data_IF_460554945410
#
_entry.id   IF_460554945410
#
_cell.length_a   1.000
_cell.length_b   1.000
_cell.length_c   1.000
_cell.angle_alpha   90.00
_cell.angle_beta   90.00
_cell.angle_gamma   90.00
#
_symmetry.space_group_name_H-M   'P 1'
#
loop_
_entity.id
_entity.type
_entity.pdbx_description
1 polymer ?
#
# COMPACT_ATOMS: atom_id res chain seq x y z
N UNK A 1 -10.39 -11.12 -20.31
CA UNK A 1 -9.41 -9.56 -20.86
C UNK A 1 -8.70 -9.84 -22.30
N UNK A 2 -8.88 -8.95 -22.98
CA UNK A 2 -8.19 -8.65 -24.56
C UNK A 2 -8.70 -8.23 -25.10
N UNK A 3 -8.72 -7.61 -26.27
CA UNK A 3 -8.79 -6.44 -27.20
C UNK A 3 -9.73 -5.20 -27.13
N UNK A 4 -9.46 -4.77 -26.01
CA UNK A 4 -10.75 -3.74 -25.35
C UNK A 4 -10.61 -2.36 -26.30
N UNK A 5 -9.55 -2.25 -26.66
CA UNK A 5 -9.11 -0.76 -28.15
C UNK A 5 -10.19 -0.77 -28.64
N UNK A 6 -10.69 -1.17 -29.29
CA UNK A 6 -12.26 -1.33 -30.71
C UNK A 6 -13.56 -1.31 -29.67
N UNK A 7 -13.38 -1.39 -28.14
CA UNK A 7 -14.69 -0.60 -27.80
C UNK A 7 -14.51 0.57 -26.37
N UNK A 8 -13.20 1.15 -26.18
CA UNK A 8 -12.57 2.22 -25.22
C UNK A 8 -11.06 2.67 -25.71
N UNK A 9 -11.35 3.71 -27.00
CA UNK A 9 -10.59 4.04 -27.57
C UNK A 9 -9.62 5.47 -26.73
N UNK A 10 -10.68 5.94 -25.96
CA UNK A 10 -10.31 7.24 -24.92
C UNK A 10 -9.12 6.63 -23.57
N UNK A 11 -9.90 5.71 -23.04
CA UNK A 11 -9.22 4.79 -22.42
C UNK A 11 -7.66 4.12 -22.50
N UNK A 12 -8.08 3.63 -23.81
CA UNK A 12 -6.74 3.25 -24.67
C UNK A 12 -5.35 4.48 -25.20
N UNK A 13 -5.73 5.38 -25.05
CA UNK A 13 -5.19 6.36 -25.65
C UNK A 13 -4.52 7.04 -24.23
N UNK A 14 -5.38 7.68 -23.12
CA UNK A 14 -5.17 8.02 -21.77
C UNK A 14 -3.88 7.42 -20.96
N UNK A 15 -4.49 5.52 -21.22
CA UNK A 15 -3.54 4.58 -20.92
C UNK A 15 -2.23 4.23 -21.31
N UNK A 16 -2.02 4.60 -22.84
CA UNK A 16 -1.06 4.22 -23.27
C UNK A 16 -0.14 6.03 -23.30
N UNK A 17 -1.13 7.03 -23.17
CA UNK A 17 0.38 8.46 -22.53
C UNK A 17 0.21 8.26 -20.91
N UNK A 18 -0.44 7.46 -20.15
CA UNK A 18 0.10 7.50 -19.07
C UNK A 18 1.64 6.00 -18.43
N UNK A 19 0.87 4.86 -19.49
CA UNK A 19 2.27 4.08 -19.67
C UNK A 19 3.73 4.71 -19.96
N UNK A 20 3.49 5.97 -21.22
CA UNK A 20 4.78 6.17 -21.97
C UNK A 20 5.42 6.95 -20.96
N UNK A 21 4.39 7.94 -20.05
CA UNK A 21 5.19 9.00 -18.95
C UNK A 21 5.98 7.78 -18.10
N UNK A 22 5.22 6.74 -17.28
CA UNK A 22 5.90 5.70 -16.38
C UNK A 22 7.11 5.24 -16.82
N UNK A 23 6.60 4.66 -18.07
CA UNK A 23 8.63 4.07 -18.47
C UNK A 23 9.36 5.15 -18.67
N UNK A 24 9.29 6.43 -18.74
CA UNK A 24 10.04 7.32 -19.07
C UNK A 24 10.06 7.68 -20.69
N UNK A 25 9.01 7.70 -21.70
CA UNK A 25 9.76 7.59 -23.03
C UNK A 25 9.67 8.95 -22.78
N UNK A 26 11.19 9.26 -24.02
CA UNK A 26 11.05 10.56 -24.27
C UNK A 26 10.19 11.71 -24.78
N UNK A 27 10.27 13.08 -23.90
CA UNK A 27 9.34 13.79 -24.03
C UNK A 27 7.89 13.75 -23.36
N UNK A 28 7.64 12.91 -22.89
CA UNK A 28 6.67 12.56 -21.51
C UNK A 28 7.51 13.12 -19.92
N UNK A 29 6.42 13.45 -18.75
CA UNK A 29 6.79 14.13 -17.85
C UNK A 29 7.84 13.03 -16.95
N UNK A 30 7.80 11.45 -17.22
CA UNK A 30 8.61 10.85 -16.41
C UNK A 30 9.65 10.77 -16.92
N UNK A 31 10.20 10.61 -18.12
CA UNK A 31 11.37 10.86 -18.55
C UNK A 31 12.23 11.98 -18.12
N UNK A 32 11.87 13.35 -18.18
CA UNK A 32 12.48 14.18 -16.93
C UNK A 32 12.90 14.00 -15.78
N UNK A 33 11.81 13.53 -14.79
CA UNK A 33 12.02 13.07 -13.32
C UNK A 33 12.89 11.43 -13.38
N UNK A 34 12.57 10.76 -14.21
CA UNK A 34 13.67 9.63 -14.18
C UNK A 34 14.70 9.55 -14.73
N UNK A 35 15.20 9.84 -15.81
CA UNK A 35 16.85 10.19 -16.39
C UNK A 35 17.54 11.25 -15.97
N UNK A 36 16.65 12.27 -14.98
CA UNK A 36 17.50 13.19 -14.31
C UNK A 36 18.15 12.25 -12.37
N UNK A 37 17.24 11.85 -12.31
CA UNK A 37 17.73 10.46 -11.01
C UNK A 37 18.45 9.63 -11.45
N UNK A 38 18.58 9.20 -12.61
CA UNK A 38 19.72 7.94 -13.31
C UNK A 38 21.51 8.73 -13.56
N UNK A 39 20.72 9.70 -14.14
CA UNK A 39 21.83 10.62 -14.25
C UNK A 39 22.59 11.31 -13.11
N UNK A 40 22.21 11.76 -12.45
CA UNK A 40 22.62 11.92 -10.63
C UNK A 40 23.20 10.75 -9.96
N UNK A 41 22.41 9.96 -9.77
CA UNK A 41 23.06 8.25 -9.47
C UNK A 41 24.38 8.37 -10.09
N UNK A 42 24.38 8.04 -11.80
CA UNK A 42 26.06 7.78 -12.39
C UNK A 42 26.77 9.18 -12.42
N UNK A 43 26.48 10.10 -12.29
CA UNK A 43 27.66 11.21 -11.55
C UNK A 43 27.97 11.22 -9.83
N UNK A 44 27.00 10.55 -9.04
CA UNK A 44 27.41 10.13 -7.73
C UNK A 44 28.72 8.90 -7.56
N UNK A 45 29.54 10.08 -6.59
CA UNK A 45 30.78 9.04 -6.17
C UNK A 45 30.90 8.84 -5.06
N UNK A 46 29.49 8.18 -4.46
CA UNK A 46 29.06 8.13 -2.89
C UNK A 46 29.47 6.65 -3.12
N UNK A 47 30.04 5.71 -1.83
CA UNK A 47 29.98 4.30 -1.55
C UNK A 47 28.82 3.67 -2.03
N UNK A 48 28.41 2.82 -3.06
CA UNK A 48 27.24 2.40 -3.22
C UNK A 48 26.42 2.65 -4.30
N UNK A 49 27.19 3.82 -4.92
CA UNK A 49 26.55 4.89 -6.43
C UNK A 49 26.69 3.68 -7.46
N UNK A 50 27.33 3.08 -7.89
CA UNK A 50 27.25 1.58 -8.86
C UNK A 50 26.40 0.59 -8.86
N UNK A 51 26.13 0.40 -7.44
CA UNK A 51 25.62 -0.72 -6.87
C UNK A 51 23.48 0.04 -7.93
N UNK A 52 23.62 1.12 -6.96
CA UNK A 52 22.45 2.13 -7.26
C UNK A 52 21.67 2.49 -8.43
N UNK A 53 23.29 2.71 -9.26
CA UNK A 53 22.96 3.04 -10.84
C UNK A 53 22.40 1.79 -11.73
N UNK A 54 23.21 0.61 -11.19
CA UNK A 54 22.89 -0.83 -11.83
C UNK A 54 21.25 -0.90 -11.44
N UNK A 55 20.42 -1.15 -10.15
CA UNK A 55 19.22 -1.39 -10.01
C UNK A 55 18.64 -0.27 -10.26
N UNK A 56 18.52 1.39 -10.80
CA UNK A 56 17.73 1.63 -11.65
C UNK A 56 17.78 1.52 -12.94
N UNK A 57 18.80 1.15 -13.54
CA UNK A 57 18.37 0.79 -14.84
C UNK A 57 17.37 -0.63 -14.97
N UNK A 58 18.19 -1.90 -14.15
CA UNK A 58 17.65 -2.67 -14.58
C UNK A 58 15.96 -2.44 -14.06
N UNK A 59 15.56 -1.90 -12.85
CA UNK A 59 14.18 -1.41 -13.05
C UNK A 59 13.53 -0.44 -13.90
N UNK A 60 14.29 0.38 -15.12
CA UNK A 60 13.69 0.88 -15.75
C UNK A 60 13.48 -0.67 -16.79
N UNK A 61 14.08 -1.24 -17.30
CA UNK A 61 13.65 -2.50 -17.54
C UNK A 61 12.59 -3.23 -17.18
N UNK A 62 12.12 -3.41 -16.00
CA UNK A 62 11.53 -4.35 -15.07
C UNK A 62 9.83 -3.29 -15.80
N UNK A 63 10.11 -1.65 -15.13
CA UNK A 63 9.21 -0.98 -15.21
C UNK A 63 8.31 -1.02 -16.62
N UNK A 64 9.16 -0.94 -17.91
CA UNK A 64 8.54 -0.75 -19.07
C UNK A 64 8.17 -2.21 -19.56
N UNK A 65 8.97 -3.69 -19.16
CA UNK A 65 8.18 -4.61 -19.48
C UNK A 65 6.95 -4.92 -18.70
N UNK A 66 6.40 -4.81 -17.12
CA UNK A 66 5.60 -4.94 -16.68
C UNK A 66 4.13 -4.60 -17.08
N UNK A 67 4.73 -2.86 -17.30
CA UNK A 67 3.64 -2.02 -18.09
C UNK A 67 2.85 -2.05 -19.17
N UNK A 68 3.80 -2.38 -20.19
CA UNK A 68 3.63 -3.07 -21.49
C UNK A 68 3.06 -4.54 -21.80
N UNK A 69 3.35 -5.56 -20.82
CA UNK A 69 2.61 -6.63 -20.70
C UNK A 69 1.22 -5.91 -20.28
N UNK A 70 1.27 -5.73 -19.33
CA UNK A 70 -0.36 -5.61 -18.67
C UNK A 70 -0.62 -4.84 -19.81
N UNK A 71 -0.55 -4.00 -20.66
CA UNK A 71 -1.26 -2.47 -22.04
C UNK A 71 -1.58 -3.65 -23.01
N UNK A 72 -0.31 -4.34 -23.15
CA UNK A 72 -0.73 -5.33 -24.28
C UNK A 72 -2.01 -6.70 -24.04
N UNK A 73 -1.99 -7.47 -22.82
CA UNK A 73 -2.90 -7.64 -22.53
C UNK A 73 -4.14 -7.50 -22.40
N UNK A 74 -4.23 -6.21 -21.80
CA UNK A 74 -5.63 -5.76 -22.12
C UNK A 74 -5.93 -5.10 -23.28
N UNK A 75 -4.84 -4.63 -23.89
CA UNK A 75 -5.77 -3.97 -25.26
C UNK A 75 -5.94 -4.51 -26.97
N UNK A 76 -4.21 -5.55 -26.66
CA UNK A 76 -4.16 -6.14 -27.98
C UNK A 76 -3.89 -7.28 -28.28
N UNK A 77 -4.47 -8.61 -26.66
CA UNK A 77 -4.86 -10.12 -27.50
C UNK A 77 -6.25 -10.18 -27.54
N UNK A 78 -5.82 -11.48 -27.90
CA UNK A 78 -7.83 -11.97 -28.14
C UNK A 78 -8.81 -11.82 -27.19
N UNK A 79 -9.65 -11.63 -27.24
CA UNK A 79 -10.94 -11.54 -27.06
C UNK A 79 -11.05 -12.53 -26.20
N UNK A 80 -10.58 -12.63 -24.95
CA UNK A 80 -10.88 -13.40 -23.79
C UNK A 80 -11.62 -13.33 -22.83
N UNK A 81 -13.48 -12.67 -23.43
CA UNK A 81 -15.11 -12.57 -22.96
C UNK A 81 -16.10 -12.78 -23.42
N UNK A 82 -17.01 -13.54 -22.32
CA UNK A 82 -18.38 -14.27 -22.65
C UNK A 82 -19.35 -12.91 -23.53
N UNK A 83 -20.27 -13.52 -24.16
CA UNK A 83 -21.00 -12.92 -25.06
C UNK A 83 -22.17 -12.07 -24.30
N UNK A 84 -22.00 -12.19 -22.91
CA UNK A 84 -22.75 -10.83 -21.90
C UNK A 84 -22.26 -9.88 -22.01
N UNK A 85 -20.73 -10.12 -21.28
CA UNK A 85 -19.65 -9.16 -21.21
C UNK A 85 -19.11 -7.97 -22.01
N UNK A 86 -19.04 -8.89 -23.75
CA UNK A 86 -19.44 -7.98 -24.50
C UNK A 86 -20.32 -6.90 -25.00
N UNK A 87 -21.17 -7.00 -24.79
CA UNK A 87 -22.72 -6.16 -24.89
C UNK A 87 -22.65 -4.82 -24.08
N UNK A 88 -21.92 -5.27 -22.30
CA UNK A 88 -21.71 -4.11 -21.24
C UNK A 88 -20.43 -3.28 -21.95
N UNK A 89 -19.42 -3.30 -22.45
CA UNK A 89 -18.54 -2.94 -23.43
C UNK A 89 -18.41 -1.80 -23.50
N UNK A 90 -18.59 -0.68 -23.11
CA UNK A 90 -18.80 1.09 -23.58
C UNK A 90 -17.54 1.74 -22.55
N UNK A 91 -17.30 2.67 -23.55
CA UNK A 91 -16.48 3.74 -22.43
C UNK A 91 -17.47 4.41 -21.57
N UNK A 92 -16.07 4.86 -20.56
CA UNK A 92 -16.65 4.75 -19.09
C UNK A 92 -17.35 6.22 -19.30
N UNK A 93 -18.14 7.14 -18.62
CA UNK A 93 -18.79 8.16 -18.44
C UNK A 93 -18.04 9.40 -18.29
N UNK A 94 -18.39 10.08 -18.39
CA UNK A 94 -17.26 11.54 -18.42
C UNK A 94 -16.65 12.16 -17.37
N UNK A 95 -18.12 11.68 -16.42
CA UNK A 95 -17.47 12.20 -14.84
C UNK A 95 -15.83 11.14 -14.60
N UNK A 96 -15.96 10.22 -15.52
CA UNK A 96 -14.29 9.33 -15.24
C UNK A 96 -13.27 9.66 -16.24
N UNK A 97 -13.67 10.24 -17.78
CA UNK A 97 -12.83 10.22 -18.69
C UNK A 97 -12.30 11.74 -18.59
N UNK A 98 -13.27 12.63 -18.00
CA UNK A 98 -13.13 13.95 -18.19
C UNK A 98 -11.40 14.24 -17.22
N UNK A 99 -11.64 13.65 -15.96
CA UNK A 99 -10.60 13.47 -14.86
C UNK A 99 -9.32 12.68 -15.78
N UNK A 100 -10.03 11.61 -16.55
CA UNK A 100 -8.43 10.92 -17.54
C UNK A 100 -7.53 11.49 -18.28
N UNK A 101 -8.34 12.62 -18.83
CA UNK A 101 -7.57 13.31 -20.32
C UNK A 101 -7.06 14.56 -19.70
N UNK A 102 -7.32 15.19 -18.48
CA UNK A 102 -7.28 16.26 -17.78
C UNK A 102 -5.62 15.63 -17.18
N UNK A 103 -5.89 14.55 -16.55
CA UNK A 103 -4.45 13.93 -16.10
C UNK A 103 -3.46 13.49 -17.14
N UNK A 104 -3.95 12.90 -18.46
CA UNK A 104 -3.04 12.71 -19.54
C UNK A 104 -2.33 14.07 -20.26
N UNK A 105 -3.01 15.25 -20.39
CA UNK A 105 -2.23 16.28 -20.48
C UNK A 105 -0.79 16.73 -19.75
N UNK A 106 -0.78 16.96 -18.62
CA UNK A 106 0.30 17.34 -17.67
C UNK A 106 1.16 16.16 -17.71
N UNK A 107 1.06 14.78 -17.77
CA UNK A 107 1.92 13.77 -18.17
C UNK A 107 2.65 14.22 -19.17
N UNK A 108 1.96 14.80 -20.92
CA UNK A 108 2.88 15.13 -21.80
C UNK A 108 3.93 16.62 -21.80
N UNK A 109 3.41 17.24 -20.54
CA UNK A 109 3.57 18.76 -20.96
C UNK A 109 4.96 19.14 -19.63
N UNK A 110 4.08 18.77 -18.54
CA UNK A 110 4.72 19.59 -17.03
C UNK A 110 6.03 19.34 -16.86
N UNK A 111 6.59 17.77 -17.46
CA UNK A 111 8.06 17.93 -17.39
C UNK A 111 9.06 18.97 -18.09
N UNK A 112 8.72 18.98 -19.45
CA UNK A 112 9.41 19.97 -20.38
C UNK A 112 9.33 21.66 -19.93
N UNK A 113 7.92 21.61 -19.45
CA UNK A 113 8.33 22.89 -18.48
C UNK A 113 9.23 23.04 -16.91
N UNK A 114 8.84 22.66 -16.16
CA UNK A 114 9.36 22.16 -14.88
C UNK A 114 10.46 21.81 -14.62
N UNK A 115 10.98 20.61 -15.34
CA UNK A 115 12.14 19.77 -15.07
C UNK A 115 13.33 21.14 -14.90
N UNK A 116 13.24 22.77 -15.69
CA UNK A 116 14.67 23.80 -15.59
C UNK A 116 14.10 24.43 -13.97
N UNK A 117 12.86 25.28 -13.99
CA UNK A 117 12.89 25.71 -12.92
C UNK A 117 12.93 24.71 -11.78
N UNK A 118 12.40 23.53 -11.30
CA UNK A 118 12.08 22.93 -10.37
C UNK A 118 13.59 21.85 -9.91
N UNK A 119 14.13 21.90 -10.93
CA UNK A 119 15.39 21.11 -10.49
C UNK A 119 16.83 21.87 -10.28
N UNK A 120 17.15 22.99 -10.84
CA UNK A 120 18.00 23.89 -11.31
C UNK A 120 18.00 25.54 -10.65
N UNK A 121 16.20 25.52 -10.70
CA UNK A 121 15.99 26.86 -10.29
C UNK A 121 16.13 27.50 -8.72
N UNK A 122 15.11 28.03 -8.31
CA UNK A 122 15.30 28.66 -6.47
C UNK A 122 13.90 27.70 -6.14
N UNK A 123 13.08 26.79 -6.93
CA UNK A 123 12.19 25.84 -6.13
C UNK A 123 12.14 25.24 -5.00
N UNK A 124 13.46 24.61 -4.82
CA UNK A 124 13.81 23.64 -3.42
C UNK A 124 15.08 24.37 -3.22
N UNK A 125 15.19 25.72 -3.34
CA UNK A 125 16.29 26.17 -2.53
C UNK A 125 15.94 26.32 -0.88
N UNK A 126 16.94 25.80 -0.30
CA UNK A 126 17.53 26.01 1.16
C UNK A 126 16.24 24.87 1.97
N UNK A 127 15.49 24.34 0.55
CA UNK A 127 14.64 22.76 1.65
C UNK A 127 15.50 21.61 1.95
N UNK A 128 16.29 21.28 1.44
CA UNK A 128 17.84 20.55 2.10
C UNK A 128 18.75 21.29 1.95
N UNK A 129 19.42 20.51 3.20
CA UNK A 129 21.23 21.23 2.99
C UNK A 129 21.72 20.13 2.23
N UNK A 130 22.49 20.65 1.40
CA UNK A 130 23.32 20.01 0.56
C UNK A 130 25.02 20.41 0.48
N UNK A 131 25.56 19.48 0.84
CA UNK A 131 27.37 20.21 1.39
C UNK A 131 27.67 19.32 -0.36
N UNK A 132 28.40 20.79 -0.52
CA UNK A 132 29.13 21.14 -1.59
C UNK A 132 30.09 19.97 -2.36
N UNK A 133 30.42 18.87 -1.84
CA UNK A 133 31.52 17.73 -1.87
C UNK A 133 30.08 16.62 -3.04
N UNK A 134 29.06 16.94 -2.25
CA UNK A 134 28.20 16.14 -2.73
C UNK A 134 26.78 16.57 -3.74
N UNK A 135 27.38 18.11 -4.57
CA UNK A 135 26.36 18.53 -4.95
C UNK A 135 26.21 17.97 -6.57
N UNK A 136 25.65 16.68 -6.78
CA UNK A 136 25.38 16.21 -8.17
C UNK A 136 24.63 16.92 -8.68
N UNK A 137 23.50 17.83 -7.96
CA UNK A 137 22.49 18.29 -9.17
C UNK A 137 23.17 19.66 -9.64
N UNK A 138 23.99 20.62 -8.80
CA UNK A 138 24.86 21.39 -9.26
C UNK A 138 25.56 21.35 -10.49
N UNK A 139 26.58 19.77 -10.39
CA UNK A 139 27.67 19.56 -11.49
C UNK A 139 26.59 19.13 -13.23
N UNK A 140 24.97 18.40 -12.33
CA UNK A 140 23.88 18.14 -13.69
C UNK A 140 23.68 19.56 -14.37
N UNK A 141 23.69 20.25 -13.35
CA UNK A 141 23.08 21.87 -13.86
C UNK A 141 23.78 22.36 -15.22
N UNK A 142 25.11 22.66 -15.08
CA UNK A 142 26.09 22.78 -15.51
C UNK A 142 26.43 22.49 -17.15
N UNK A 143 25.58 20.81 -17.09
CA UNK A 143 25.45 20.29 -18.49
C UNK A 143 24.40 20.77 -19.18
N UNK A 144 23.45 21.24 -18.18
CA UNK A 144 21.97 21.21 -18.69
C UNK A 144 21.77 22.74 -19.55
N UNK A 145 21.31 22.17 -20.89
CA UNK A 145 21.27 23.33 -21.91
C UNK A 145 20.04 22.99 -22.55
N UNK A 146 18.96 23.21 -21.83
CA UNK A 146 17.73 22.78 -22.17
C UNK A 146 16.80 21.46 -22.09
N UNK A 147 15.47 21.63 -22.02
CA UNK A 147 14.53 20.64 -22.30
C UNK A 147 15.11 19.63 -23.28
N UNK A 148 14.94 20.23 -24.51
CA UNK A 148 15.87 19.74 -25.76
C UNK A 148 16.39 19.19 -26.17
N UNK A 149 17.78 19.67 -25.68
CA UNK A 149 19.29 19.07 -24.86
C UNK A 149 19.02 17.75 -24.66
N UNK A 150 18.44 17.56 -23.17
CA UNK A 150 18.21 17.04 -22.10
C UNK A 150 17.41 15.00 -22.67
N UNK A 151 16.40 15.58 -23.26
CA UNK A 151 15.93 14.93 -24.06
C UNK A 151 16.43 13.54 -25.16
N UNK A 152 17.30 14.89 -26.21
CA UNK A 152 18.30 14.21 -26.70
C UNK A 152 19.08 13.53 -26.17
N UNK A 153 19.83 13.69 -24.94
CA UNK A 153 21.12 12.92 -24.54
C UNK A 153 20.35 11.98 -23.80
N UNK A 154 19.48 11.64 -22.96
CA UNK A 154 18.61 10.61 -22.48
C UNK A 154 18.39 9.42 -23.59
N UNK A 155 17.69 10.21 -24.58
CA UNK A 155 17.49 9.16 -26.04
C UNK A 155 19.11 8.48 -26.37
N UNK A 156 20.22 8.53 -26.19
CA UNK A 156 21.19 8.11 -26.26
C UNK A 156 21.49 7.27 -25.41
N UNK A 157 20.91 7.78 -23.79
CA UNK A 157 21.07 6.99 -22.56
C UNK A 157 20.90 5.50 -22.76
N UNK A 158 21.29 4.68 -21.66
CA UNK A 158 21.37 3.32 -21.53
C UNK A 158 19.65 2.62 -20.91
N UNK A 159 18.94 4.08 -20.36
CA UNK A 159 17.74 3.74 -20.38
C UNK A 159 16.85 3.69 -21.17
N UNK A 160 16.74 4.97 -22.05
CA UNK A 160 16.34 4.42 -23.15
C UNK A 160 15.87 3.10 -24.13
N UNK A 161 17.38 2.49 -24.00
CA UNK A 161 17.58 0.83 -24.83
C UNK A 161 16.59 0.37 -24.07
N UNK A 162 17.19 0.38 -22.66
CA UNK A 162 16.34 -0.69 -21.66
C UNK A 162 14.99 -0.55 -21.59
N UNK A 163 14.40 0.58 -21.62
CA UNK A 163 12.69 0.48 -21.96
C UNK A 163 12.23 -0.05 -23.03
N UNK A 164 12.94 0.51 -23.90
CA UNK A 164 12.78 -0.07 -25.65
C UNK A 164 12.41 -1.71 -25.66
N UNK A 165 13.98 -2.23 -24.98
CA UNK A 165 13.96 -3.58 -24.85
C UNK A 165 12.52 -4.08 -23.84
N UNK A 166 11.84 -3.50 -22.98
CA UNK A 166 11.59 -4.18 -21.89
C UNK A 166 10.04 -4.37 -22.73
N UNK A 167 9.85 -3.27 -23.41
CA UNK A 167 8.46 -2.82 -24.32
C UNK A 167 8.29 -4.20 -24.99
N UNK A 168 9.61 -4.22 -25.96
CA UNK A 168 9.65 -5.05 -26.98
C UNK A 168 9.56 -6.39 -26.60
N UNK A 169 10.10 -6.92 -25.63
CA UNK A 169 10.38 -8.21 -24.64
C UNK A 169 9.09 -8.23 -23.90
N UNK A 170 7.89 -7.67 -23.83
CA UNK A 170 6.84 -7.80 -23.13
C UNK A 170 6.07 -8.31 -24.35
N UNK A 171 6.38 -7.39 -25.61
CA UNK A 171 5.64 -7.65 -27.21
C UNK A 171 5.29 -8.73 -27.65
N UNK A 172 7.22 -9.33 -27.81
CA UNK A 172 7.29 -10.57 -28.04
C UNK A 172 6.92 -11.75 -27.47
N UNK A 173 7.00 -11.59 -26.19
CA UNK A 173 6.82 -12.90 -24.87
C UNK A 173 5.55 -12.68 -24.68
N UNK A 174 4.43 -11.97 -24.88
CA UNK A 174 2.56 -12.02 -24.35
C UNK A 174 2.06 -11.75 -25.81
N UNK A 175 2.47 -11.48 -26.77
CA UNK A 175 1.61 -11.15 -27.82
C UNK A 175 1.96 -12.01 -29.15
N UNK A 176 3.15 -12.87 -29.26
CA UNK A 176 3.90 -13.38 -30.66
C UNK A 176 4.55 -14.42 -30.02
N UNK A 177 5.24 -14.55 -28.50
CA UNK A 177 4.77 -16.40 -28.06
C UNK A 177 4.32 -16.36 -26.61
N UNK A 178 3.50 -16.71 -26.69
CA UNK A 178 2.73 -16.55 -25.08
C UNK A 178 3.30 -18.19 -24.88
N UNK A 179 3.20 -19.25 -25.31
CA UNK A 179 4.39 -20.31 -24.95
C UNK A 179 5.40 -19.62 -23.87
N UNK A 180 6.30 -19.30 -24.39
CA UNK A 180 7.84 -18.85 -23.81
C UNK A 180 7.71 -18.15 -22.37
N UNK A 181 6.14 -17.64 -22.56
CA UNK A 181 6.25 -16.88 -20.85
C UNK A 181 5.69 -17.98 -19.78
N UNK A 182 4.92 -18.75 -20.32
CA UNK A 182 4.07 -20.26 -20.17
C UNK A 182 5.34 -21.57 -19.35
N UNK A 183 6.21 -21.68 -20.37
CA UNK A 183 7.72 -22.74 -19.93
C UNK A 183 9.11 -21.61 -19.06
N UNK A 184 8.45 -20.57 -18.92
CA UNK A 184 9.36 -19.83 -18.24
C UNK A 184 8.63 -20.02 -16.57
N UNK A 185 7.45 -19.93 -16.24
CA UNK A 185 6.59 -19.93 -15.50
C UNK A 185 6.86 -21.43 -14.99
N UNK A 186 6.49 -22.37 -15.61
CA UNK A 186 6.92 -23.94 -14.99
C UNK A 186 8.19 -24.53 -14.93
N UNK A 187 9.48 -23.80 -15.34
CA UNK A 187 10.40 -23.64 -15.36
C UNK A 187 11.48 -22.74 -13.98
N UNK A 188 10.64 -21.75 -13.86
CA UNK A 188 11.08 -21.36 -12.57
C UNK A 188 10.45 -21.15 -11.05
N UNK A 189 9.50 -22.15 -10.79
CA UNK A 189 9.20 -22.72 -9.77
C UNK A 189 9.31 -22.01 -8.24
N UNK A 190 10.33 -22.21 -8.06
CA UNK A 190 10.76 -21.35 -6.26
C UNK A 190 10.67 -20.19 -6.94
N UNK A 191 11.46 -19.60 -7.53
CA UNK A 191 11.95 -17.96 -8.34
C UNK A 191 10.04 -17.62 -8.44
N UNK A 192 9.17 -17.70 -8.79
CA UNK A 192 8.16 -17.45 -9.56
C UNK A 192 7.16 -17.91 -8.03
N UNK A 193 7.38 -18.64 -7.31
CA UNK A 193 6.17 -18.96 -5.87
C UNK A 193 6.83 -17.75 -5.24
N UNK A 194 7.66 -17.71 -4.74
CA UNK A 194 8.62 -16.02 -4.00
C UNK A 194 7.72 -14.87 -4.29
N UNK A 195 7.78 -14.67 -5.82
CA UNK A 195 7.79 -13.34 -6.47
C UNK A 195 5.81 -13.12 -6.14
N UNK A 196 5.33 -13.98 -6.84
CA UNK A 196 3.39 -14.76 -6.95
C UNK A 196 3.29 -13.89 -5.01
N UNK A 197 3.77 -14.90 -4.42
CA UNK A 197 3.51 -14.51 -3.29
C UNK A 197 3.98 -13.25 -2.51
N UNK A 198 4.53 -12.39 -3.58
CA UNK A 198 5.27 -10.63 -3.07
C UNK A 198 5.84 -11.52 -1.56
N UNK A 199 6.90 -12.06 -1.83
CA UNK A 199 8.09 -12.36 -1.40
C UNK A 199 7.35 -12.85 0.10
N UNK A 200 6.25 -13.45 0.36
CA UNK A 200 5.40 -13.75 2.34
C UNK A 200 5.15 -12.36 2.69
N UNK A 201 5.82 -11.20 2.40
CA UNK A 201 5.00 -10.25 3.27
C UNK A 201 3.56 -10.15 4.03
N UNK A 202 2.70 -10.45 2.71
CA UNK A 202 1.46 -10.30 2.89
C UNK A 202 0.91 -11.77 3.94
N UNK A 203 1.75 -12.55 3.70
CA UNK A 203 1.51 -14.21 4.26
C UNK A 203 1.94 -13.52 6.30
N UNK A 204 3.23 -12.95 6.19
CA UNK A 204 3.81 -12.92 7.21
C UNK A 204 2.80 -11.77 8.08
N UNK A 205 2.98 -10.81 7.91
CA UNK A 205 1.45 -9.60 8.28
C UNK A 205 0.64 -10.30 8.53
N UNK A 206 -0.20 -11.05 7.57
CA UNK A 206 -1.47 -11.94 8.63
C UNK A 206 -1.34 -12.68 9.03
N UNK A 207 -0.38 -14.23 9.42
CA UNK A 207 -0.06 -14.83 10.29
C UNK A 207 0.45 -14.21 11.55
N UNK A 208 0.83 -13.45 11.43
CA UNK A 208 1.92 -13.08 12.54
C UNK A 208 1.56 -11.85 13.25
N UNK A 209 1.17 -10.81 12.52
CA UNK A 209 0.89 -9.62 12.93
C UNK A 209 -0.59 -9.84 13.05
N UNK A 210 -0.91 -9.71 12.42
CA UNK A 210 -3.01 -9.73 12.52
C UNK A 210 -3.49 -10.94 13.19
N UNK A 211 -2.66 -11.96 13.19
CA UNK A 211 -3.25 -13.38 13.98
C UNK A 211 -2.52 -13.12 15.66
N UNK A 212 -1.65 -12.40 16.02
CA UNK A 212 -0.87 -12.05 16.89
C UNK A 212 -2.21 -11.25 17.85
N UNK A 213 -2.30 -10.15 17.11
CA UNK A 213 -2.96 -8.95 17.76
C UNK A 213 -4.22 -9.25 17.29
N UNK A 214 -5.28 -10.41 16.64
CA UNK A 214 -6.42 -11.03 17.49
C UNK A 214 -6.46 -12.32 18.70
N UNK A 215 -5.33 -12.99 18.38
CA UNK A 215 -4.87 -13.75 19.64
C UNK A 215 -4.82 -13.06 21.23
N UNK A 216 -4.13 -11.74 21.39
CA UNK A 216 -3.78 -10.80 22.57
C UNK A 216 -5.20 -9.73 22.80
N UNK A 217 -6.10 -9.25 21.72
CA UNK A 217 -7.32 -9.37 21.74
C UNK A 217 -8.50 -10.03 22.40
N UNK A 218 -8.44 -12.15 21.95
CA UNK A 218 -9.33 -12.31 22.61
C UNK A 218 -9.04 -12.85 24.13
N UNK A 219 -7.44 -12.82 24.12
CA UNK A 219 -6.75 -13.08 25.35
C UNK A 219 -7.92 -12.00 26.14
N UNK A 220 -7.49 -10.67 26.17
CA UNK A 220 -7.82 -9.68 26.82
C UNK A 220 -9.10 -9.80 27.30
N UNK A 221 -10.55 -9.82 26.02
CA UNK A 221 -11.63 -9.91 26.27
C UNK A 221 -12.07 -11.47 27.50
N UNK A 222 -11.37 -12.30 26.92
CA UNK A 222 -11.63 -13.98 27.70
C UNK A 222 -11.43 -13.69 29.29
N UNK A 223 -10.07 -13.40 29.42
CA UNK A 223 -9.95 -13.46 30.64
C UNK A 223 -10.15 -12.18 31.18
N UNK A 224 -9.56 -10.82 30.71
CA UNK A 224 -9.92 -9.71 31.46
C UNK A 224 -11.40 -9.19 31.19
N UNK A 225 -12.32 -9.44 30.52
CA UNK A 225 -13.63 -8.96 30.57
C UNK A 225 -14.56 -9.77 31.34
N UNK A 226 -14.18 -10.82 30.55
CA UNK A 226 -15.38 -12.01 30.86
C UNK A 226 -14.93 -13.05 32.46
N UNK A 227 -14.09 -13.00 32.60
CA UNK A 227 -13.21 -13.77 34.06
C UNK A 227 -13.28 -13.06 34.94
N UNK A 228 -12.52 -11.98 34.65
CA UNK A 228 -11.80 -10.74 36.08
C UNK A 228 -13.19 -10.32 36.12
N UNK A 229 -13.86 -9.05 34.95
CA UNK A 229 -14.54 -8.61 35.37
C UNK A 229 -16.14 -9.04 35.60
N UNK A 230 -16.30 -9.71 34.53
CA UNK A 230 -17.89 -9.76 34.65
C UNK A 230 -17.78 -11.11 36.03
N UNK A 231 -17.21 -12.19 35.91
CA UNK A 231 -17.11 -13.24 36.70
C UNK A 231 -16.85 -13.53 37.92
N UNK A 232 -15.55 -12.24 37.89
CA UNK A 232 -15.06 -12.34 39.66
C UNK A 232 -15.41 -11.35 40.21
N UNK A 233 -16.06 -9.81 39.96
CA UNK A 233 -16.08 -8.40 40.67
C UNK A 233 -17.63 -8.79 40.45
N UNK A 234 -18.11 -8.72 39.21
CA UNK A 234 -19.59 -8.35 39.20
C UNK A 234 -20.22 -9.39 39.74
N UNK A 235 -20.59 -10.95 38.93
CA UNK A 235 -20.94 -12.01 39.46
C UNK A 235 -20.35 -12.52 40.86
N UNK A 236 -19.06 -12.27 41.20
CA UNK A 236 -18.70 -12.53 42.75
C UNK A 236 -19.72 -12.14 43.53
N UNK A 237 -19.47 -10.49 43.29
CA UNK A 237 -20.11 -9.35 44.19
C UNK A 237 -21.70 -9.86 44.46
N UNK A 238 -22.47 -10.48 43.44
CA UNK A 238 -23.52 -10.39 43.80
C UNK A 238 -23.80 -11.69 44.63
N UNK A 239 -22.92 -12.59 44.34
CA UNK A 239 -22.60 -14.20 44.65
C UNK A 239 -22.91 -13.93 46.26
N UNK A 240 -21.79 -13.40 46.61
CA UNK A 240 -21.19 -13.22 48.14
C UNK A 240 -22.89 -12.18 48.64
N UNK A 241 -23.25 -11.24 48.30
CA UNK A 241 -24.33 -10.71 49.06
C UNK A 241 -25.71 -12.04 48.71
N UNK A 242 -25.95 -12.27 47.83
CA UNK A 242 -27.04 -13.59 47.78
C UNK A 242 -26.51 -14.60 48.62
N UNK A 243 -25.29 -15.09 49.09
CA UNK A 243 -24.98 -16.30 49.89
C UNK A 243 -25.41 -15.51 51.72
N UNK A 244 -24.75 -14.17 51.32
CA UNK A 244 -25.05 -13.55 52.72
C UNK A 244 -26.21 -13.53 53.29
N UNK A 245 -26.74 -13.07 52.21
CA UNK A 245 -28.61 -13.29 52.81
C UNK A 245 -29.59 -14.77 52.55
N UNK A 246 -29.17 -15.11 52.27
CA UNK A 246 -29.39 -16.72 52.44
C UNK A 246 -28.84 -17.28 54.07
N UNK A 247 -27.99 -16.83 54.11
CA UNK A 247 -27.43 -17.08 56.36
C UNK A 247 -28.47 -16.13 56.48
N UNK A 248 -28.27 -15.10 56.87
CA UNK A 248 -29.57 -13.46 57.13
C UNK A 248 -30.82 -14.41 57.49
N UNK A 249 -31.17 -15.36 56.51
CA UNK A 249 -32.62 -15.90 55.96
C UNK A 249 -33.03 -16.95 57.47
N UNK A 250 -32.32 -17.32 58.24
CA UNK A 250 -32.28 -18.08 58.94
C UNK A 250 -32.31 -17.67 60.48
N UNK A 251 -31.86 -16.41 60.35
CA UNK A 251 -32.17 -15.54 61.50
C UNK A 251 -33.65 -15.23 62.22
N UNK A 252 -34.20 -15.42 60.80
CA UNK A 252 -35.69 -14.70 61.16
C UNK A 252 -36.32 -16.33 61.40
N UNK A 253 -36.69 -16.96 62.70
CA UNK A 253 -36.59 -18.21 62.81
C UNK A 253 -38.46 -18.51 62.73
N UNK A 254 -39.20 -17.13 62.72
CA UNK A 254 -41.08 -17.33 63.02
C UNK A 254 -41.30 -17.41 64.17
N UNK A 255 -40.74 -17.69 65.39
CA UNK A 255 -41.24 -18.28 66.90
C UNK A 255 -41.37 -16.50 67.43
N UNK A 256 -42.01 -15.92 68.25
CA UNK A 256 -42.24 -14.85 68.79
C UNK A 256 -41.18 -14.93 70.15
N UNK A 257 -40.78 -16.12 70.71
CA UNK A 257 -40.28 -15.56 71.33
C UNK A 257 -38.95 -15.21 71.62
N UNK A 258 -38.16 -15.91 70.04
CA UNK A 258 -36.69 -15.78 69.30
C UNK A 258 -36.67 -13.91 69.06
N UNK A 259 -38.23 -12.93 68.61
CA UNK A 259 -37.99 -12.09 68.55
C UNK A 259 -38.12 -11.50 69.87
N UNK A 260 -39.04 -11.30 70.91
CA UNK A 260 -39.04 -10.68 71.86
C UNK A 260 -37.35 -11.10 72.82
N UNK A 261 -36.62 -11.50 72.62
CA UNK A 261 -35.13 -12.49 73.28
C UNK A 261 -34.21 -11.07 72.67
N UNK A 262 -34.68 -11.08 71.22
CA UNK A 262 -33.73 -9.75 70.87
C UNK A 262 -33.73 -8.80 70.41
N UNK A 263 -35.06 -8.24 71.27
CA UNK A 263 -35.45 -6.84 71.32
C UNK A 263 -35.13 -6.47 72.78
N UNK A 264 -35.45 -7.43 73.76
CA UNK A 264 -34.98 -7.00 75.06
C UNK A 264 -33.05 -6.79 75.20
N UNK A 265 -32.19 -7.48 74.30
CA UNK A 265 -30.93 -7.73 73.97
C UNK A 265 -30.59 -6.22 73.11
N UNK A 266 -31.14 -6.03 72.30
CA UNK A 266 -31.40 -4.66 71.66
C UNK A 266 -31.30 -3.28 72.23
N UNK A 267 -32.46 -3.67 72.90
CA UNK A 267 -32.85 -2.33 73.89
C UNK A 267 -31.69 -1.83 75.42
N UNK A 268 -31.27 -3.18 76.12
CA UNK A 268 -30.43 -3.33 76.83
C UNK A 268 -28.82 -2.35 76.34
N UNK A 269 -28.44 -3.37 75.10
CA UNK A 269 -27.24 -3.01 74.46
C UNK A 269 -27.32 -1.33 73.69
N UNK A 270 -28.39 -0.86 73.49
CA UNK A 270 -28.65 0.64 73.44
C UNK A 270 -28.40 1.54 74.54
N UNK A 271 -29.33 1.30 75.32
CA UNK A 271 -29.04 2.00 76.68
C UNK A 271 -27.83 1.87 76.98
N UNK A 272 -26.92 0.64 77.05
CA UNK A 272 -25.38 0.84 77.65
C UNK A 272 -24.50 1.13 76.47
N UNK A 273 -24.55 1.64 75.39
CA UNK A 273 -24.08 2.44 74.31
C UNK A 273 -24.70 3.98 74.58
N UNK A 274 -25.72 4.36 75.15
CA UNK A 274 -25.95 5.63 75.22
C UNK A 274 -26.06 6.32 76.60
N UNK A 275 -25.86 5.30 77.26
CA UNK A 275 -26.34 5.58 78.71
C UNK A 275 -24.82 5.39 79.70
N UNK A 276 -24.02 5.02 79.11
CA UNK A 276 -22.60 4.30 80.03
C UNK A 276 -21.12 4.47 78.50
#
# INVERSE_FOLDING_TARGET
>A
MGGIKKYMPITYWTMLIGSLALIGFPGFAGFFSKDAIIEAVHLSHTPGAGFAYFSVLIGVFITAFYSFRMFFLVFHGEERMDEHTRVHLHETPWVVTGPLIALAIPSIFIGAIYIGPMLFGDFFRGAIFVSHERDVLGHLGEHFHGWFSFVLHGLAGPAFYLAMAGVGAAWFLYMKRPDIAEMIKDRSGVLYTILDRKYGFDDFNDKVIAAGSRGLGRLLWQVGDVKIIDGFIVNGAARSVGWFSSVIKYVQTGFLYHYAFAMFVGLFALIALFVF
#
